data_IF_267824126858
#
_entry.id   IF_267824126858
#
_cell.length_a   1.000
_cell.length_b   1.000
_cell.length_c   1.000
_cell.angle_alpha   90.00
_cell.angle_beta   90.00
_cell.angle_gamma   90.00
#
_symmetry.space_group_name_H-M   'P 1'
#
loop_
_entity.id
_entity.type
_entity.pdbx_description
1 polymer ?
#
# COMPACT_ATOMS: atom_id res chain seq x y z
N UNK A 1 -38.82 -67.03 3.23
CA UNK A 1 -38.79 -66.13 4.18
C UNK A 1 -37.98 -64.94 3.94
N UNK A 2 -37.95 -63.54 3.84
CA UNK A 2 -37.67 -62.53 3.04
C UNK A 2 -36.46 -61.54 4.16
N UNK A 3 -36.10 -60.76 3.10
CA UNK A 3 -35.29 -60.19 3.96
C UNK A 3 -34.68 -59.28 2.60
N UNK A 4 -35.56 -57.85 2.93
CA UNK A 4 -35.05 -56.47 2.09
C UNK A 4 -34.27 -55.74 2.67
N UNK A 5 -33.20 -55.65 2.15
CA UNK A 5 -32.09 -54.34 1.95
C UNK A 5 -31.92 -53.06 1.34
N UNK A 6 -32.95 -52.49 1.83
CA UNK A 6 -32.77 -50.63 1.90
C UNK A 6 -31.46 -50.21 1.04
N UNK A 7 -32.07 -49.27 -0.17
CA UNK A 7 -31.69 -48.21 -0.63
C UNK A 7 -31.26 -47.24 0.32
N UNK A 8 -29.38 -46.99 0.22
CA UNK A 8 -29.15 -46.08 0.95
C UNK A 8 -29.04 -44.50 -0.24
N UNK A 9 -30.34 -43.30 0.26
CA UNK A 9 -30.28 -42.41 -0.56
C UNK A 9 -28.78 -41.30 0.39
N UNK A 10 -27.97 -41.34 -1.04
CA UNK A 10 -26.36 -40.03 -0.44
C UNK A 10 -26.81 -38.83 -1.10
N UNK A 11 -28.02 -37.93 -0.45
CA UNK A 11 -28.41 -36.82 -0.78
C UNK A 11 -27.61 -35.69 0.03
N UNK A 12 -26.34 -35.43 0.18
CA UNK A 12 -25.51 -34.59 1.36
C UNK A 12 -24.58 -34.20 0.22
N UNK A 13 -24.43 -33.14 -0.88
CA UNK A 13 -24.04 -32.43 -1.95
C UNK A 13 -24.39 -30.97 -1.74
N UNK A 14 -24.75 -30.31 -1.25
CA UNK A 14 -25.13 -28.78 -1.07
C UNK A 14 -24.15 -28.31 -0.66
N UNK A 15 -23.18 -28.66 -1.82
CA UNK A 15 -22.02 -26.98 -2.31
C UNK A 15 -22.85 -25.64 -1.95
N UNK A 16 -22.78 -25.02 -0.74
CA UNK A 16 -23.15 -24.06 -0.17
C UNK A 16 -22.55 -23.42 -0.77
N UNK A 17 -22.78 -22.49 -1.88
CA UNK A 17 -22.27 -21.34 -2.67
C UNK A 17 -22.63 -20.39 -1.98
N UNK A 18 -22.09 -19.96 -0.56
CA UNK A 18 -22.04 -18.82 0.03
C UNK A 18 -21.46 -17.67 -1.07
N UNK A 19 -21.79 -17.10 -2.29
CA UNK A 19 -21.78 -15.79 -3.03
C UNK A 19 -22.12 -15.37 -2.04
N UNK A 20 -20.83 -14.60 -1.15
CA UNK A 20 -20.83 -13.36 -0.40
C UNK A 20 -20.96 -12.38 -1.74
N UNK A 21 -22.28 -12.04 -1.58
CA UNK A 21 -22.60 -10.57 -2.39
C UNK A 21 -21.89 -9.50 -1.56
N UNK A 22 -20.60 -9.30 -2.30
CA UNK A 22 -19.45 -8.46 -1.41
C UNK A 22 -19.93 -7.12 -1.33
N UNK A 23 -20.73 -6.78 0.25
CA UNK A 23 -20.77 -5.34 0.39
C UNK A 23 -19.77 -4.17 -0.84
N UNK A 24 -20.10 -3.89 -1.90
CA UNK A 24 -20.12 -3.25 -2.69
C UNK A 24 -19.99 -1.86 -2.11
N UNK A 25 -19.98 -1.34 -0.91
CA UNK A 25 -19.33 0.01 -0.33
C UNK A 25 -18.88 -0.47 1.38
N UNK A 26 -18.57 0.58 2.08
CA UNK A 26 -18.51 0.52 3.08
C UNK A 26 -19.34 0.18 4.56
N UNK A 27 -19.25 -0.54 5.37
CA UNK A 27 -20.39 -0.91 6.37
C UNK A 27 -21.11 -0.21 7.45
N UNK A 28 -20.82 1.16 7.52
CA UNK A 28 -21.53 1.62 8.26
C UNK A 28 -21.28 2.98 7.58
N UNK A 29 -22.48 4.19 7.24
CA UNK A 29 -21.99 5.54 7.10
C UNK A 29 -22.55 6.60 8.03
N UNK A 30 -22.01 6.77 8.66
CA UNK A 30 -22.00 8.66 9.74
C UNK A 30 -22.48 9.23 8.79
N UNK A 31 -23.16 10.47 9.46
CA UNK A 31 -23.51 12.03 8.83
C UNK A 31 -22.53 12.47 8.57
N UNK A 32 -22.21 13.23 7.60
CA UNK A 32 -21.14 14.14 7.10
C UNK A 32 -20.86 15.47 8.02
N UNK A 33 -19.59 15.46 8.24
CA UNK A 33 -19.50 16.93 9.12
C UNK A 33 -19.50 17.73 8.69
N UNK A 34 -20.13 19.03 9.18
CA UNK A 34 -20.22 20.61 8.17
C UNK A 34 -19.10 21.11 7.95
N UNK A 35 -17.87 20.78 8.77
CA UNK A 35 -16.20 21.09 8.28
C UNK A 35 -16.02 20.67 6.90
N UNK A 36 -16.32 19.49 6.62
CA UNK A 36 -16.09 18.51 5.43
C UNK A 36 -16.72 19.00 3.87
N UNK A 37 -16.68 19.26 2.97
CA UNK A 37 -17.42 19.43 1.72
C UNK A 37 -17.58 17.63 1.36
N UNK A 38 -18.89 17.83 1.11
CA UNK A 38 -19.19 16.21 0.20
C UNK A 38 -18.19 15.83 -1.13
N UNK A 39 -17.70 16.84 -1.52
CA UNK A 39 -17.06 16.19 -2.31
C UNK A 39 -15.64 17.01 -2.36
N UNK A 40 -14.97 16.58 -2.79
CA UNK A 40 -12.99 17.28 -3.22
C UNK A 40 -12.22 16.41 -4.77
N UNK A 41 -12.46 17.51 -5.69
CA UNK A 41 -11.95 17.21 -6.90
C UNK A 41 -12.61 16.35 -7.62
N UNK A 42 -13.62 15.97 -7.37
CA UNK A 42 -14.16 14.78 -8.45
C UNK A 42 -14.63 13.75 -7.41
N UNK A 43 -14.10 13.28 -6.11
CA UNK A 43 -14.41 12.28 -5.03
C UNK A 43 -15.28 13.06 -4.30
N UNK A 44 -16.46 11.78 -3.89
CA UNK A 44 -17.42 12.29 -2.89
C UNK A 44 -16.75 11.86 -1.43
N UNK A 45 -17.30 12.31 -0.34
CA UNK A 45 -17.16 11.82 1.10
C UNK A 45 -17.80 10.50 1.50
N UNK A 46 -17.24 9.65 1.93
CA UNK A 46 -17.45 8.54 2.76
C UNK A 46 -17.25 8.57 3.69
N UNK A 47 -17.93 8.97 4.98
CA UNK A 47 -17.71 9.03 6.03
C UNK A 47 -18.30 7.97 7.21
N UNK A 48 -17.17 7.34 7.34
CA UNK A 48 -16.82 5.67 8.18
C UNK A 48 -16.24 5.75 9.31
N UNK A 49 -16.90 5.02 10.57
CA UNK A 49 -17.25 4.99 12.02
C UNK A 49 -14.82 5.14 11.42
N UNK A 50 -14.40 4.89 11.28
CA UNK A 50 -12.78 4.68 11.23
C UNK A 50 -11.99 5.59 10.12
N UNK A 51 -12.84 6.38 9.14
CA UNK A 51 -12.50 7.33 8.30
C UNK A 51 -13.08 8.44 7.84
N UNK A 52 -12.51 9.20 7.22
CA UNK A 52 -13.19 10.33 6.03
C UNK A 52 -12.65 9.71 5.17
N UNK A 53 -13.25 9.36 3.94
CA UNK A 53 -12.64 8.80 2.49
C UNK A 53 -12.89 9.43 1.58
N UNK A 54 -12.23 9.87 0.94
CA UNK A 54 -12.31 10.67 -0.60
C UNK A 54 -12.05 9.90 -1.59
N UNK A 55 -13.29 9.51 -1.97
CA UNK A 55 -12.98 8.24 -3.17
C UNK A 55 -13.87 8.47 -4.32
N UNK A 56 -14.02 8.21 -5.37
CA UNK A 56 -15.10 8.60 -6.64
C UNK A 56 -16.24 7.50 -6.59
N UNK A 57 -16.11 5.97 -6.22
CA UNK A 57 -17.02 5.13 -6.36
C UNK A 57 -17.35 4.40 -5.20
N UNK A 58 -18.13 3.94 -4.79
CA UNK A 58 -18.77 3.31 -3.04
C UNK A 58 -17.81 2.39 -2.88
N UNK A 59 -17.53 0.93 -4.27
CA UNK A 59 -16.69 0.51 -4.11
C UNK A 59 -15.22 0.07 -3.36
N UNK A 60 -14.79 1.42 -4.05
CA UNK A 60 -13.45 1.97 -3.50
C UNK A 60 -13.22 2.65 -2.33
N UNK A 61 -14.36 2.84 -1.74
CA UNK A 61 -14.59 3.42 -0.36
C UNK A 61 -14.87 2.22 0.44
N UNK A 62 -15.91 1.14 0.27
CA UNK A 62 -15.85 0.13 1.17
C UNK A 62 -14.43 -0.85 0.66
N UNK A 63 -13.58 -0.96 0.05
CA UNK A 63 -12.62 -1.48 0.14
C UNK A 63 -11.35 -0.83 1.15
N UNK A 64 -11.58 0.54 0.89
CA UNK A 64 -10.85 1.30 2.03
C UNK A 64 -11.07 1.36 3.33
N UNK A 65 -12.15 1.17 3.52
CA UNK A 65 -12.87 1.09 4.98
C UNK A 65 -12.59 -0.06 5.44
N UNK A 66 -12.53 -0.98 4.72
CA UNK A 66 -12.36 -2.89 5.11
C UNK A 66 -10.76 -3.07 5.48
N UNK A 67 -9.92 -1.92 4.74
CA UNK A 67 -8.26 -2.60 5.15
C UNK A 67 -8.05 -1.64 6.60
N UNK A 68 -8.83 -0.62 6.59
CA UNK A 68 -8.19 0.61 8.09
C UNK A 68 -9.22 -0.46 9.49
N UNK A 69 -10.70 -0.84 8.66
CA UNK A 69 -10.56 -1.95 10.20
C UNK A 69 -10.01 -2.72 10.30
N UNK A 70 -9.28 -3.36 9.32
CA UNK A 70 -8.13 -5.04 9.46
C UNK A 70 -7.05 -4.29 10.30
N UNK A 71 -6.45 -3.20 9.88
CA UNK A 71 -5.48 -2.27 10.88
C UNK A 71 -5.81 -2.24 11.74
N UNK A 72 -7.10 -1.82 12.15
CA UNK A 72 -7.42 -1.45 13.51
C UNK A 72 -7.68 -2.28 14.53
N UNK A 73 -8.10 -3.45 13.94
CA UNK A 73 -8.16 -4.61 14.71
C UNK A 73 -7.02 -5.37 14.96
N UNK A 74 -5.77 -5.20 14.04
CA UNK A 74 -4.51 -5.94 14.47
C UNK A 74 -3.80 -4.95 15.59
N UNK A 75 -4.00 -3.60 15.50
CA UNK A 75 -3.87 -3.01 16.45
C UNK A 75 -4.26 -2.96 17.67
N UNK A 76 -5.48 -2.93 17.72
CA UNK A 76 -6.54 -3.42 19.21
C UNK A 76 -5.79 -5.25 19.49
N UNK A 77 -5.74 -5.68 18.99
CA UNK A 77 -4.90 -7.28 19.13
C UNK A 77 -4.14 -7.03 19.70
N UNK A 78 -2.72 -6.49 19.22
CA UNK A 78 -1.15 -6.87 19.25
C UNK A 78 -0.24 -5.59 20.26
N UNK A 79 -1.35 -4.37 20.57
CA UNK A 79 -1.00 -3.14 21.32
C UNK A 79 -1.97 -2.72 22.27
N UNK A 80 -3.05 -3.00 22.20
CA UNK A 80 -4.08 -2.55 22.86
C UNK A 80 -4.34 -1.32 22.58
N UNK A 81 -4.58 -1.42 21.58
CA UNK A 81 -4.23 0.21 20.56
C UNK A 81 -5.24 0.43 19.42
N UNK A 82 -5.87 2.09 19.34
CA UNK A 82 -6.71 2.35 18.33
C UNK A 82 -6.16 2.88 17.33
N UNK A 83 -6.59 3.04 15.93
CA UNK A 83 -6.01 3.39 15.22
C UNK A 83 -6.15 5.08 14.82
N UNK A 84 -7.40 5.89 15.76
CA UNK A 84 -8.24 6.99 15.64
C UNK A 84 -8.46 7.04 14.11
N UNK A 85 -9.04 7.73 14.39
CA UNK A 85 -9.93 8.47 13.20
C UNK A 85 -8.79 8.97 11.92
N UNK A 86 -8.57 8.27 10.02
CA UNK A 86 -7.96 9.16 9.34
C UNK A 86 -9.06 9.88 8.47
N UNK A 87 -8.54 10.89 7.82
CA UNK A 87 -8.70 11.02 6.46
C UNK A 87 -7.79 10.18 5.56
N UNK A 88 -8.54 9.80 4.43
CA UNK A 88 -8.24 8.79 3.58
C UNK A 88 -8.41 9.83 2.28
N UNK A 89 -7.70 10.07 1.45
CA UNK A 89 -8.06 10.57 -0.14
C UNK A 89 -7.20 9.29 -1.01
N UNK A 90 -8.56 8.58 -1.65
CA UNK A 90 -8.35 7.46 -2.90
C UNK A 90 -8.00 7.84 -3.97
N UNK A 91 -6.78 7.65 -5.15
CA UNK A 91 -6.75 8.15 -6.60
C UNK A 91 -7.47 6.49 -6.87
N UNK A 92 -8.04 7.27 -8.47
CA UNK A 92 -8.59 6.09 -9.20
C UNK A 92 -8.44 5.79 -10.52
N UNK A 93 -8.12 4.94 -11.18
CA UNK A 93 -8.42 4.95 -12.97
C UNK A 93 -8.84 6.09 -13.79
N UNK A 94 -10.11 6.54 -12.94
CA UNK A 94 -11.03 7.72 -13.83
C UNK A 94 -10.73 9.41 -13.63
N UNK A 95 -9.81 9.49 -12.27
CA UNK A 95 -9.34 10.67 -11.49
C UNK A 95 -8.71 11.83 -13.11
N UNK A 96 -8.73 12.81 -13.53
CA UNK A 96 -8.39 13.93 -14.14
C UNK A 96 -6.84 13.90 -13.97
N UNK A 97 -6.44 13.55 -12.51
CA UNK A 97 -4.98 13.58 -11.95
C UNK A 97 -4.60 13.41 -11.14
N UNK A 98 -3.02 13.15 -10.90
CA UNK A 98 -2.87 11.90 -9.29
C UNK A 98 -3.30 12.86 -8.03
N UNK A 99 -3.14 12.48 -7.02
CA UNK A 99 -3.28 13.68 -5.60
C UNK A 99 -2.14 13.97 -5.60
N UNK A 100 -0.96 13.44 -5.67
CA UNK A 100 0.47 13.98 -5.95
C UNK A 100 0.91 14.36 -7.52
N UNK A 101 1.15 15.71 -7.46
CA UNK A 101 1.07 15.96 -9.08
C UNK A 101 2.69 15.87 -9.30
N UNK A 102 3.52 15.92 -8.54
CA UNK A 102 5.35 15.33 -9.06
C UNK A 102 6.11 14.64 -7.99
N UNK A 103 6.75 14.31 -8.86
CA UNK A 103 7.98 13.51 -7.72
C UNK A 103 8.54 14.05 -6.83
N UNK A 104 9.25 15.42 -6.82
CA UNK A 104 9.28 16.11 -5.68
C UNK A 104 8.60 16.63 -4.56
N UNK A 105 7.01 17.12 -4.68
CA UNK A 105 6.07 16.85 -4.00
C UNK A 105 6.13 15.53 -3.18
N UNK A 106 6.02 14.34 -4.17
CA UNK A 106 6.17 12.60 -3.49
C UNK A 106 7.38 12.50 -2.15
N UNK A 107 8.29 13.72 -2.71
CA UNK A 107 9.67 13.35 -2.18
C UNK A 107 9.22 14.31 -0.70
N UNK A 108 8.66 15.39 -0.60
CA UNK A 108 8.71 16.44 0.45
C UNK A 108 7.40 15.71 1.47
N UNK A 109 6.49 15.05 0.90
CA UNK A 109 5.24 13.99 1.10
C UNK A 109 6.12 12.85 2.17
N UNK A 110 6.73 12.21 1.51
CA UNK A 110 7.11 11.18 2.44
C UNK A 110 8.40 11.59 3.39
N UNK A 111 9.04 12.91 2.93
CA UNK A 111 9.47 13.26 4.38
C UNK A 111 8.76 13.77 5.24
N UNK A 112 7.90 13.73 5.52
CA UNK A 112 6.70 13.64 6.91
C UNK A 112 6.92 12.15 7.33
N UNK A 113 7.02 11.06 6.61
CA UNK A 113 7.16 10.25 7.78
C UNK A 113 8.62 10.11 7.99
N UNK A 114 8.51 9.19 9.79
CA UNK A 114 10.12 9.36 10.34
C UNK A 114 10.63 8.46 9.45
N UNK A 115 12.29 9.16 9.73
CA UNK A 115 13.55 8.47 9.43
C UNK A 115 13.15 6.53 9.08
N UNK A 116 12.85 6.34 10.14
CA UNK A 116 12.61 4.59 10.88
C UNK A 116 11.50 3.83 9.32
N UNK A 117 11.06 5.07 9.10
CA UNK A 117 10.36 4.28 7.65
C UNK A 117 10.85 4.50 6.58
N UNK A 118 11.69 4.96 6.45
CA UNK A 118 12.94 5.70 5.44
C UNK A 118 13.55 4.49 4.73
N UNK A 119 14.02 4.06 3.44
CA UNK A 119 15.35 3.41 3.26
C UNK A 119 16.52 4.09 3.80
N UNK A 120 17.35 3.67 4.53
CA UNK A 120 19.11 4.71 5.22
C UNK A 120 19.22 5.24 4.18
N UNK A 121 19.49 5.03 2.37
CA UNK A 121 19.32 6.25 1.55
C UNK A 121 18.02 6.69 0.89
N UNK A 122 17.20 7.83 1.24
CA UNK A 122 16.22 8.35 0.63
C UNK A 122 16.91 8.89 -1.07
N UNK A 123 16.59 7.97 -1.83
CA UNK A 123 17.24 9.09 -3.13
C UNK A 123 16.78 10.20 -3.39
N UNK A 124 17.87 11.05 -3.65
CA UNK A 124 16.95 12.40 -4.21
C UNK A 124 16.19 12.18 -5.68
N UNK A 125 15.47 13.80 -5.80
CA UNK A 125 14.71 13.64 -6.49
C UNK A 125 14.78 12.94 -8.06
N UNK A 126 16.41 13.08 -8.58
CA UNK A 126 17.10 13.53 -9.79
C UNK A 126 17.27 11.78 -9.52
N UNK A 127 17.92 11.11 -8.50
CA UNK A 127 18.19 9.47 -8.31
C UNK A 127 16.41 8.94 -8.89
N UNK A 128 15.58 8.97 -8.51
CA UNK A 128 14.50 8.69 -8.56
C UNK A 128 13.79 8.61 -9.93
N UNK A 129 14.54 9.85 -10.41
CA UNK A 129 14.00 9.68 -11.64
C UNK A 129 14.92 9.46 -12.88
N UNK A 130 15.99 8.87 -12.42
CA UNK A 130 17.11 7.87 -13.06
C UNK A 130 16.52 6.44 -12.93
N UNK A 131 16.07 6.45 -11.76
CA UNK A 131 15.37 4.70 -11.66
C UNK A 131 14.77 4.60 -12.39
N UNK A 132 13.38 5.09 -12.05
CA UNK A 132 12.58 5.37 -13.11
C UNK A 132 12.21 5.37 -14.17
N UNK A 133 13.36 5.75 -14.81
CA UNK A 133 13.70 6.01 -16.45
C UNK A 133 14.08 4.31 -16.45
N UNK A 134 15.25 3.76 -15.94
CA UNK A 134 15.91 2.65 -15.49
C UNK A 134 14.59 1.35 -15.65
N UNK A 135 13.95 1.34 -14.73
CA UNK A 135 12.75 0.93 -14.62
C UNK A 135 11.42 0.26 -15.52
N UNK A 136 11.99 1.42 -16.58
CA UNK A 136 10.51 1.80 -17.25
C UNK A 136 9.51 2.45 -16.57
N UNK A 137 9.24 2.85 -15.84
CA UNK A 137 8.03 3.36 -15.16
C UNK A 137 8.21 5.05 -15.66
N UNK A 138 6.93 5.62 -15.49
CA UNK A 138 6.97 6.84 -15.96
C UNK A 138 6.64 7.74 -15.08
N UNK A 139 7.03 8.78 -14.35
CA UNK A 139 6.91 9.70 -13.57
C UNK A 139 5.25 9.99 -13.25
N UNK A 140 4.82 9.89 -13.99
CA UNK A 140 3.24 10.39 -14.19
C UNK A 140 2.84 9.07 -13.21
N UNK A 141 2.65 7.72 -13.38
CA UNK A 141 2.80 6.40 -12.99
C UNK A 141 3.05 6.59 -11.71
N UNK A 142 4.82 6.56 -11.07
CA UNK A 142 4.42 6.84 -9.51
C UNK A 142 4.13 7.84 -9.15
N UNK A 143 4.06 9.03 -9.92
CA UNK A 143 2.67 10.09 -8.75
C UNK A 143 1.34 9.40 -8.73
N UNK A 144 0.57 8.61 -9.80
CA UNK A 144 -0.93 8.13 -9.61
C UNK A 144 -0.10 7.18 -8.62
N UNK A 145 0.46 6.39 -8.32
CA UNK A 145 0.04 4.90 -7.54
C UNK A 145 0.95 5.63 -6.29
N UNK A 146 1.28 6.78 -5.98
CA UNK A 146 2.08 7.40 -4.62
C UNK A 146 0.90 7.21 -3.55
N UNK A 147 1.50 6.31 -2.27
CA UNK A 147 0.94 6.32 -1.27
C UNK A 147 1.94 7.20 -0.08
N UNK A 148 1.56 8.27 0.63
CA UNK A 148 1.97 9.39 0.97
C UNK A 148 1.01 10.05 2.00
N UNK A 149 1.99 10.01 3.21
CA UNK A 149 1.53 11.54 4.38
C UNK A 149 0.52 12.65 3.64
N UNK A 150 0.10 13.32 3.96
CA UNK A 150 -0.42 14.62 3.85
C UNK A 150 -0.40 15.37 4.94
N UNK A 151 0.24 16.71 4.40
CA UNK A 151 0.03 17.75 5.20
C UNK A 151 -1.12 18.99 4.69
N UNK A 152 -1.38 19.91 5.39
CA UNK A 152 -2.21 20.70 5.44
C UNK A 152 -2.38 21.74 3.71
N UNK A 153 -0.83 21.68 3.12
CA UNK A 153 -0.72 22.14 1.64
C UNK A 153 -1.83 20.61 0.57
N UNK A 154 -1.39 19.76 0.66
CA UNK A 154 -1.63 18.92 -0.24
C UNK A 154 -2.86 18.77 0.64
N UNK A 155 -4.07 18.69 1.13
CA UNK A 155 -4.96 18.43 1.64
C UNK A 155 -5.64 19.68 0.92
N UNK A 156 -4.74 21.19 1.13
CA UNK A 156 -5.88 22.22 0.18
C UNK A 156 -5.81 21.76 -1.31
N UNK A 157 -4.33 21.31 -2.11
CA UNK A 157 -4.34 21.65 -3.10
C UNK A 157 -5.68 20.18 -3.93
N UNK A 158 -6.01 19.27 -2.79
CA UNK A 158 -6.74 18.39 -3.20
C UNK A 158 -8.47 18.79 -2.86
N UNK A 159 -8.67 19.82 -2.56
CA UNK A 159 -9.99 20.59 -2.58
C UNK A 159 -10.55 20.39 -0.82
N UNK A 160 -9.65 20.14 0.29
CA UNK A 160 -9.83 19.89 1.58
C UNK A 160 -9.77 21.51 2.19
N UNK A 161 -10.63 21.42 3.33
CA UNK A 161 -10.24 22.87 4.11
C UNK A 161 -8.88 22.56 4.88
N UNK A 162 -8.41 23.76 5.54
CA UNK A 162 -7.07 23.81 5.85
C UNK A 162 -7.29 23.75 7.09
N UNK A 163 -8.66 23.92 8.32
CA UNK A 163 -8.94 23.25 9.06
C UNK A 163 -9.52 21.90 9.17
N UNK A 164 -9.37 20.57 9.59
CA UNK A 164 -9.99 19.61 9.24
C UNK A 164 -10.85 19.22 10.80
N UNK A 165 -11.66 17.99 10.73
CA UNK A 165 -12.17 17.96 12.35
C UNK A 165 -11.43 17.17 13.10
N UNK A 166 -11.32 17.89 14.58
CA UNK A 166 -10.51 17.79 15.44
C UNK A 166 -10.31 16.32 15.28
N UNK A 167 -10.97 15.39 15.66
CA UNK A 167 -10.90 13.19 15.58
C UNK A 167 -10.29 13.17 14.21
N UNK A 168 -9.52 13.64 13.22
CA UNK A 168 -8.74 13.41 12.54
C UNK A 168 -7.17 13.35 13.04
N UNK A 169 -6.88 11.95 13.58
CA UNK A 169 -5.44 11.50 13.74
C UNK A 169 -4.31 11.52 13.20
N UNK A 170 -4.36 11.20 11.67
CA UNK A 170 -3.74 10.78 10.51
C UNK A 170 -4.02 11.49 9.22
N UNK A 171 -3.52 11.23 8.19
CA UNK A 171 -3.86 11.62 6.55
C UNK A 171 -2.95 11.18 5.62
N UNK A 172 -3.20 10.64 4.42
CA UNK A 172 -2.83 10.05 3.46
C UNK A 172 -3.54 9.92 2.04
N UNK A 173 -2.79 9.75 1.14
CA UNK A 173 -3.13 9.57 0.12
C UNK A 173 -2.80 8.00 -0.32
N UNK A 174 -3.20 7.52 -1.12
CA UNK A 174 -3.02 6.07 -1.99
C UNK A 174 -4.00 5.92 -2.96
N UNK A 175 -3.47 4.77 -3.93
CA UNK A 175 -4.62 4.56 -5.07
C UNK A 175 -5.14 3.20 -4.67
N UNK A 176 -6.24 3.40 -5.26
CA UNK A 176 -7.52 2.26 -5.39
C UNK A 176 -6.50 0.96 -5.65
N UNK A 177 -7.52 -0.42 -5.08
CA UNK A 177 -6.83 -1.41 -6.08
C UNK A 177 -6.72 -1.75 -7.37
N UNK A 178 -7.71 -1.55 -8.25
CA UNK A 178 -7.90 -1.48 -9.58
C UNK A 178 -7.06 -0.70 -10.17
N UNK A 179 -6.88 1.16 -9.85
CA UNK A 179 -5.49 1.73 -10.01
C UNK A 179 -4.26 1.23 -9.98
N UNK A 180 -3.83 0.51 -8.90
CA UNK A 180 -2.80 -0.11 -8.54
C UNK A 180 -2.33 -1.04 -9.39
N UNK A 181 -3.58 -2.17 -9.88
CA UNK A 181 -3.46 -3.24 -10.67
C UNK A 181 -3.24 -2.59 -12.30
N UNK A 182 -3.40 -1.43 -12.79
CA UNK A 182 -3.87 -0.75 -13.78
C UNK A 182 -2.17 -0.79 -14.13
N UNK A 183 -1.90 0.25 -13.01
CA UNK A 183 -0.41 0.84 -13.15
C UNK A 183 0.52 -0.57 -13.20
N UNK A 184 0.05 -1.56 -12.78
CA UNK A 184 1.29 -2.96 -12.61
C UNK A 184 1.05 -3.47 -13.77
N UNK A 185 0.10 -3.70 -14.82
CA UNK A 185 0.00 -4.10 -15.75
C UNK A 185 0.35 -3.48 -16.99
N UNK A 186 0.68 -1.99 -16.63
CA UNK A 186 1.00 -1.31 -17.76
C UNK A 186 2.85 -1.29 -17.63
N UNK A 187 3.55 -1.12 -16.80
CA UNK A 187 4.33 -0.95 -16.44
C UNK A 187 5.27 -2.63 -16.32
N UNK A 188 4.85 -3.79 -15.59
CA UNK A 188 5.74 -4.74 -14.99
C UNK A 188 6.00 -5.39 -16.98
N UNK A 189 5.35 -5.64 -17.73
CA UNK A 189 5.54 -6.38 -18.87
C UNK A 189 7.21 -5.63 -19.60
N UNK A 190 6.97 -4.28 -19.22
CA UNK A 190 7.80 -3.07 -19.61
C UNK A 190 9.22 -2.97 -18.94
N UNK A 191 8.95 -3.47 -17.63
CA UNK A 191 10.06 -3.79 -16.51
C UNK A 191 11.02 -5.21 -17.12
N UNK A 192 10.29 -5.76 -17.03
CA UNK A 192 10.88 -6.93 -17.70
C UNK A 192 11.70 -6.87 -18.76
N UNK A 193 10.87 -6.67 -19.56
CA UNK A 193 11.77 -6.58 -20.96
C UNK A 193 12.74 -5.60 -20.90
N UNK A 194 12.94 -4.58 -20.33
CA UNK A 194 14.12 -3.65 -20.09
C UNK A 194 14.91 -4.68 -18.97
N UNK A 195 14.88 -4.94 -17.70
CA UNK A 195 15.57 -6.15 -16.71
C UNK A 195 16.55 -7.22 -17.61
N UNK A 196 15.26 -7.98 -18.17
CA UNK A 196 15.56 -9.15 -18.32
C UNK A 196 15.93 -9.74 -20.16
N UNK A 197 15.25 -8.51 -20.96
CA UNK A 197 15.64 -8.88 -22.37
C UNK A 197 14.34 -9.48 -22.93
N UNK A 198 14.09 -8.75 -23.90
CA UNK A 198 12.63 -9.48 -25.27
C UNK A 198 12.12 -11.02 -25.65
N UNK A 199 13.71 -11.67 -25.26
CA UNK A 199 13.37 -13.29 -25.25
C UNK A 199 12.70 -14.14 -24.09
N UNK A 200 13.25 -13.38 -23.07
CA UNK A 200 12.92 -13.97 -21.20
C UNK A 200 11.42 -12.84 -21.00
N UNK A 201 11.11 -12.00 -21.64
CA UNK A 201 9.86 -11.66 -21.63
C UNK A 201 8.78 -12.48 -22.12
N UNK A 202 8.84 -12.89 -23.39
CA UNK A 202 8.42 -13.51 -24.42
C UNK A 202 7.86 -14.98 -23.77
N UNK A 203 8.85 -15.61 -22.79
CA UNK A 203 8.93 -16.59 -22.03
C UNK A 203 8.02 -16.51 -21.01
N UNK A 204 8.02 -15.05 -20.24
CA UNK A 204 7.56 -14.87 -18.93
C UNK A 204 5.98 -14.59 -19.22
N UNK A 205 5.73 -13.83 -20.38
CA UNK A 205 4.38 -13.70 -20.78
C UNK A 205 3.25 -14.44 -20.32
N UNK A 206 3.22 -15.62 -20.24
CA UNK A 206 2.05 -16.75 -19.92
C UNK A 206 1.88 -16.65 -18.16
N UNK A 207 3.06 -16.29 -17.66
CA UNK A 207 3.00 -15.95 -16.08
C UNK A 207 2.60 -14.16 -16.02
N UNK A 208 2.67 -13.43 -16.36
CA UNK A 208 2.37 -12.45 -16.28
C UNK A 208 0.92 -11.72 -15.47
N UNK A 209 0.24 -12.42 -16.21
CA UNK A 209 -1.03 -11.97 -15.00
C UNK A 209 -0.97 -12.19 -13.93
N UNK A 210 -0.56 -13.12 -13.31
CA UNK A 210 -0.40 -13.68 -12.14
C UNK A 210 0.53 -12.81 -11.47
N UNK A 211 1.65 -12.62 -11.75
CA UNK A 211 2.89 -11.35 -11.36
C UNK A 211 2.55 -10.27 -11.31
N UNK A 212 1.81 -9.97 -12.17
CA UNK A 212 0.71 -8.79 -12.11
C UNK A 212 0.17 -8.47 -10.56
N UNK A 213 -0.83 -9.54 -10.56
CA UNK A 213 -1.46 -9.50 -9.32
C UNK A 213 -0.81 -9.49 -8.09
N UNK A 214 0.52 -10.45 -8.20
CA UNK A 214 1.32 -10.48 -6.66
C UNK A 214 1.90 -8.91 -6.52
N UNK A 215 2.14 -8.14 -8.26
CA UNK A 215 2.95 -7.12 -7.86
C UNK A 215 1.98 -5.85 -7.29
N UNK A 216 0.39 -5.96 -7.85
CA UNK A 216 -0.17 -4.97 -6.86
C UNK A 216 -0.58 -4.95 -5.86
N UNK A 217 -0.19 -6.39 -4.82
CA UNK A 217 0.16 -6.19 -3.91
C UNK A 217 0.70 -5.43 -2.40
N UNK A 218 2.06 -5.12 -3.60
CA UNK A 218 2.99 -3.76 -2.92
C UNK A 218 2.34 -2.83 -2.62
N UNK A 219 1.09 -2.54 -3.64
CA UNK A 219 0.52 -0.93 -3.01
C UNK A 219 -0.30 -1.28 -1.96
N UNK A 220 -1.02 -2.65 -1.84
CA UNK A 220 -1.86 -2.84 -0.30
C UNK A 220 -0.68 -3.07 0.83
N UNK A 221 0.56 -3.51 0.73
CA UNK A 221 1.22 -3.71 1.85
C UNK A 221 1.74 -1.87 1.99
N UNK A 222 2.05 -1.42 1.28
CA UNK A 222 2.79 0.09 1.29
C UNK A 222 1.78 1.01 1.86
N UNK A 223 0.38 0.75 1.34
CA UNK A 223 -0.69 1.37 2.07
C UNK A 223 -0.43 1.15 3.86
N UNK A 224 -1.13 0.04 3.86
CA UNK A 224 -1.06 -0.50 5.11
C UNK A 224 -0.09 -0.07 6.43
N UNK A 225 1.58 -0.33 5.83
CA UNK A 225 2.20 -0.33 6.80
C UNK A 225 2.55 1.69 6.89
N UNK A 226 2.69 2.44 5.48
CA UNK A 226 2.28 4.07 5.70
C UNK A 226 1.40 4.04 6.94
N UNK A 227 0.21 3.81 7.03
CA UNK A 227 -0.94 3.90 8.02
C UNK A 227 -0.42 3.80 9.70
N UNK A 228 0.29 2.44 9.54
CA UNK A 228 0.56 1.92 10.41
C UNK A 228 2.00 2.88 11.13
N UNK A 229 2.68 3.30 10.36
CA UNK A 229 3.95 3.93 11.10
C UNK A 229 2.95 5.74 11.06
N UNK A 230 2.06 5.87 10.99
CA UNK A 230 1.05 7.25 11.22
C UNK A 230 0.55 6.68 12.07
N UNK A 231 0.74 5.99 12.65
CA UNK A 231 0.15 5.84 13.87
C UNK A 231 0.69 5.51 15.51
N UNK A 232 1.91 4.57 14.87
CA UNK A 232 3.28 3.98 15.60
C UNK A 232 3.89 6.00 16.22
N UNK A 233 3.84 7.05 15.63
CA UNK A 233 4.37 8.35 15.90
C UNK A 233 3.08 8.77 16.91
N UNK A 234 2.37 8.10 17.27
CA UNK A 234 1.82 8.94 18.01
C UNK A 234 1.65 7.74 19.39
N UNK A 235 2.03 7.19 19.46
CA UNK A 235 2.41 6.02 20.45
C UNK A 235 2.83 6.57 21.49
N UNK A 236 2.63 7.04 22.64
CA UNK A 236 3.78 7.16 23.93
C UNK A 236 4.47 6.31 24.21
N UNK A 237 5.77 6.69 24.93
CA UNK A 237 6.84 5.78 25.43
C UNK A 237 7.21 4.86 24.17
N UNK A 238 6.73 4.82 22.98
CA UNK A 238 8.18 4.27 22.07
C UNK A 238 8.65 5.47 21.50
N UNK A 239 10.16 4.67 21.53
CA UNK A 239 10.97 5.75 20.61
C UNK A 239 11.38 5.54 19.25
N UNK A 240 12.31 6.02 19.12
CA UNK A 240 12.68 5.51 17.22
C UNK A 240 12.91 4.50 16.93
N UNK A 241 13.78 3.62 17.95
CA UNK A 241 14.42 2.03 17.80
C UNK A 241 12.84 1.12 17.14
N UNK A 242 12.20 1.52 18.65
CA UNK A 242 10.84 0.38 18.59
C UNK A 242 10.14 0.66 17.63
N UNK A 243 9.63 2.22 17.14
CA UNK A 243 9.12 2.36 15.76
C UNK A 243 9.70 1.73 14.67
N UNK A 244 10.83 1.81 14.54
CA UNK A 244 11.71 0.92 13.47
C UNK A 244 11.25 -0.29 13.41
N UNK A 245 11.70 -0.84 14.26
CA UNK A 245 11.49 -2.23 14.76
C UNK A 245 9.63 -3.49 14.13
N UNK A 246 8.97 -2.38 15.08
CA UNK A 246 7.34 -2.63 14.82
C UNK A 246 7.26 -2.50 13.83
N UNK A 247 7.35 -1.62 12.56
CA UNK A 247 6.95 -1.18 11.47
C UNK A 247 7.36 -2.20 10.52
N UNK A 248 8.79 -2.75 10.50
CA UNK A 248 9.74 -3.86 10.12
C UNK A 248 8.69 -5.13 10.63
N UNK A 249 8.48 -5.65 11.69
CA UNK A 249 7.68 -6.39 12.03
C UNK A 249 6.67 -6.91 11.41
N UNK A 250 5.54 -5.50 11.30
CA UNK A 250 4.23 -5.47 10.47
C UNK A 250 4.18 -5.77 9.52
N UNK A 251 5.58 -5.30 8.29
CA UNK A 251 5.40 -5.25 7.42
C UNK A 251 5.93 -6.60 6.76
N UNK A 252 6.39 -7.17 7.64
CA UNK A 252 6.82 -9.07 7.26
C UNK A 252 5.33 -9.68 7.72
N UNK A 253 4.79 -9.27 9.07
CA UNK A 253 3.54 -10.39 9.00
C UNK A 253 2.76 -9.47 7.82
N UNK A 254 2.32 -8.53 7.61
CA UNK A 254 1.29 -8.18 6.44
C UNK A 254 1.50 -8.81 5.16
N UNK A 255 3.00 -8.66 4.78
CA UNK A 255 3.17 -9.10 4.02
C UNK A 255 3.01 -10.80 3.41
N UNK A 256 3.20 -11.65 4.38
CA UNK A 256 3.51 -12.76 4.55
C UNK A 256 1.48 -12.91 4.82
N UNK A 257 0.49 -12.44 5.24
CA UNK A 257 -1.05 -12.38 5.11
C UNK A 257 -1.18 -12.15 3.68
N UNK A 258 -0.96 -10.96 3.26
CA UNK A 258 -1.25 -10.59 1.63
C UNK A 258 -0.77 -11.92 0.72
N UNK A 259 0.48 -12.29 0.52
CA UNK A 259 1.18 -13.07 -0.46
C UNK A 259 2.66 -13.90 0.49
N UNK A 260 2.85 -14.91 0.48
CA UNK A 260 3.71 -15.85 0.70
C UNK A 260 4.30 -15.66 -0.29
N UNK A 261 4.68 -15.20 -1.41
CA UNK A 261 5.11 -14.81 -2.68
C UNK A 261 6.04 -13.77 -2.40
N UNK A 262 5.15 -12.39 -2.17
CA UNK A 262 5.50 -11.04 -1.82
C UNK A 262 6.69 -11.30 -0.76
N UNK A 263 6.26 -12.33 0.60
CA UNK A 263 7.07 -12.33 2.19
C UNK A 263 8.73 -12.73 1.41
N UNK A 264 8.01 -13.97 0.54
CA UNK A 264 9.75 -14.22 0.10
C UNK A 264 10.85 -13.72 -0.54
N UNK A 265 9.62 -12.97 -1.39
CA UNK A 265 10.56 -11.83 -2.55
C UNK A 265 11.53 -10.55 -1.68
N UNK A 266 10.47 -9.82 -0.30
CA UNK A 266 11.08 -9.28 0.25
C UNK A 266 12.16 -9.63 1.02
N UNK A 267 11.97 -11.00 1.87
CA UNK A 267 13.24 -11.96 2.01
C UNK A 267 14.95 -12.42 1.25
N UNK A 268 14.07 -12.08 0.41
CA UNK A 268 15.58 -12.15 -0.49
C UNK A 268 15.89 -10.83 -0.86
N UNK A 269 15.01 -9.92 -1.07
CA UNK A 269 15.35 -8.46 -1.40
C UNK A 269 17.01 -8.05 0.11
N UNK A 270 16.20 -8.25 1.17
CA UNK A 270 17.21 -7.92 2.57
C UNK A 270 18.49 -8.40 2.02
N UNK A 271 18.11 -9.82 1.57
CA UNK A 271 19.77 -10.70 2.02
C UNK A 271 20.91 -10.23 0.68
N UNK A 272 20.01 -9.75 -0.37
CA UNK A 272 20.59 -9.08 -1.71
C UNK A 272 21.66 -7.75 -1.38
N UNK A 273 20.94 -7.33 -0.43
CA UNK A 273 21.51 -5.96 0.30
C UNK A 273 22.41 -6.48 1.18
N UNK A 274 22.44 -7.33 2.20
CA UNK A 274 23.13 -7.60 2.94
C UNK A 274 24.40 -8.07 2.56
N UNK A 275 24.25 -8.49 1.18
CA UNK A 275 25.66 -9.59 1.07
C UNK A 275 26.26 -8.67 -0.07
N UNK A 276 25.94 -7.52 -0.93
CA UNK A 276 26.46 -6.67 -1.32
C UNK A 276 26.77 -5.07 -0.47
N UNK A 277 26.32 -5.18 0.69
CA UNK A 277 26.95 -4.19 1.29
C UNK A 277 28.30 -4.65 2.14
N UNK A 278 28.70 -6.28 1.91
CA UNK A 278 30.24 -6.58 2.26
C UNK A 278 31.18 -6.92 1.54
N UNK A 279 30.88 -6.73 0.59
CA UNK A 279 32.18 -7.22 -0.93
C UNK A 279 32.48 -5.74 -0.88
N UNK A 280 31.78 -4.52 -0.65
CA UNK A 280 32.34 -3.32 -1.08
C UNK A 280 33.29 -2.93 0.18
N UNK A 281 33.23 -3.41 1.55
CA UNK A 281 33.89 -3.16 2.40
C UNK A 281 35.44 -3.79 2.73
N UNK A 282 35.91 -4.77 1.22
CA UNK A 282 37.09 -5.23 1.45
C UNK A 282 38.23 -4.92 0.75
N UNK A 283 37.94 -3.58 -0.43
CA UNK A 283 38.78 -3.43 -1.49
C UNK A 283 39.79 -2.01 -1.02
N UNK A 284 39.48 -1.20 -0.08
CA UNK A 284 40.24 -0.36 0.57
C UNK A 284 41.20 -0.34 2.01
N UNK A 285 42.37 -1.80 1.93
CA UNK A 285 43.29 -1.98 2.44
C UNK A 285 44.48 -2.96 2.08
N UNK A 286 45.34 -1.98 0.85
CA UNK A 286 46.07 -2.58 0.17
C UNK A 286 46.71 -1.90 -0.86
N UNK A 287 47.46 -0.45 -0.17
CA UNK A 287 48.38 0.23 -0.53
C UNK A 287 49.27 0.71 0.31
N UNK A 288 50.02 0.01 0.84
CA UNK A 288 51.16 0.40 1.99
C UNK A 288 51.72 1.33 0.78
N UNK A 289 52.68 2.48 1.24
CA UNK A 289 53.82 3.26 0.36
C UNK A 289 54.83 2.71 0.19
N UNK A 290 55.59 2.48 -0.79
CA UNK A 290 56.65 1.87 -1.16
C UNK A 290 57.40 2.89 -1.28
N UNK A 291 58.51 2.94 -0.11
CA UNK A 291 59.78 4.04 -0.03
C UNK A 291 60.63 3.89 -1.09
#
# INVERSE_FOLDING_TARGET
MPFSVIRRVTRHGCVLLLLIAGACGPARLLPAPPELPESANGRRLWHTPHAYIYARETEIAGETDRWIDGLNGHLHRTYDGALGKGLVIVADVDDEQPIVATLDELDRLQRLLPASAAPASRPSPDERRRELVASGMSEEMACWSAVAPLDVAACTTAGLPVQLPRDVQWRMCCPSNRLALKITREFAPRAVERKKGKAFAIIAAPAMPVATLEAAKVFELTRDVTAFVLWSERVSGWDAVRREREAQRYMRERAFTLSPLLSLALTLAEKQKSDGSRASGDETRGAAPAD
#
